data_IF_448816450422
#
_entry.id   IF_448816450422
#
_cell.length_a   1.000
_cell.length_b   1.000
_cell.length_c   1.000
_cell.angle_alpha   90.00
_cell.angle_beta   90.00
_cell.angle_gamma   90.00
#
_symmetry.space_group_name_H-M   'P 1'
#
loop_
_entity.id
_entity.type
_entity.pdbx_description
1 polymer ?
#
# COMPACT_ATOMS: atom_id res chain seq x y z
N UNK A 1 -19.90 9.75 -3.14
CA UNK A 1 -19.21 9.10 -3.38
C UNK A 1 -18.13 9.37 -4.31
N UNK A 2 -17.18 9.84 -3.51
CA UNK A 2 -16.18 9.83 -4.57
C UNK A 2 -15.43 9.08 -5.88
N UNK A 3 -15.35 9.55 -7.33
CA UNK A 3 -14.95 8.55 -7.79
C UNK A 3 -13.47 8.98 -8.33
N UNK A 4 -12.85 7.81 -7.98
CA UNK A 4 -11.21 7.73 -8.73
C UNK A 4 -10.97 7.02 -9.65
N UNK A 5 -10.23 7.65 -11.03
CA UNK A 5 -9.81 6.49 -11.45
C UNK A 5 -8.87 6.14 -11.62
N UNK A 6 -8.52 4.88 -11.61
CA UNK A 6 -7.57 3.99 -11.35
C UNK A 6 -6.26 3.36 -12.41
N UNK A 7 -5.22 3.84 -12.02
CA UNK A 7 -4.33 3.18 -13.67
C UNK A 7 -3.30 2.66 -12.62
N UNK A 8 -3.05 1.34 -13.00
CA UNK A 8 -2.13 -0.10 -12.15
C UNK A 8 -1.51 -0.55 -13.22
N UNK A 9 -0.66 -0.96 -12.88
CA UNK A 9 0.47 -1.65 -13.79
C UNK A 9 2.05 -1.95 -13.28
N UNK A 10 2.78 -2.50 -13.49
CA UNK A 10 4.01 -2.62 -13.28
C UNK A 10 5.31 -1.36 -13.69
N UNK A 11 6.16 -1.57 -13.37
CA UNK A 11 7.40 -0.11 -13.47
C UNK A 11 7.78 -0.29 -15.12
N UNK A 12 7.70 0.85 -15.83
CA UNK A 12 8.38 1.00 -17.17
C UNK A 12 7.55 1.14 -18.18
N UNK A 13 5.90 0.49 -17.71
CA UNK A 13 5.11 1.01 -18.97
C UNK A 13 4.57 1.82 -19.31
N UNK A 14 5.04 3.10 -18.93
CA UNK A 14 4.19 4.20 -19.45
C UNK A 14 3.29 5.22 -18.31
N UNK A 15 2.81 4.53 -17.54
CA UNK A 15 1.92 4.94 -16.63
C UNK A 15 1.91 6.34 -16.09
N UNK A 16 3.28 6.99 -15.90
CA UNK A 16 3.09 8.32 -15.57
C UNK A 16 2.82 9.45 -16.37
N UNK A 17 3.03 9.05 -17.89
CA UNK A 17 2.81 9.77 -19.36
C UNK A 17 1.61 10.06 -19.50
N UNK A 18 1.06 8.81 -19.34
CA UNK A 18 -0.54 8.72 -19.38
C UNK A 18 -1.57 9.17 -18.25
N UNK A 19 -0.87 9.27 -17.00
CA UNK A 19 -1.32 10.07 -16.18
C UNK A 19 -1.77 11.66 -15.91
N UNK A 20 -0.52 12.16 -16.84
CA UNK A 20 -0.45 13.15 -16.73
C UNK A 20 -0.99 14.04 -17.70
N UNK A 21 -1.65 13.16 -18.62
CA UNK A 21 -1.75 13.41 -20.02
C UNK A 21 -3.61 13.57 -19.54
N UNK A 22 -3.53 12.82 -19.03
CA UNK A 22 -5.76 12.82 -18.28
C UNK A 22 -5.96 13.12 -17.21
N UNK A 23 -4.82 13.65 -16.53
CA UNK A 23 -4.74 14.65 -14.83
C UNK A 23 -5.05 16.01 -16.10
N UNK A 24 -4.56 15.92 -16.65
CA UNK A 24 -5.07 17.77 -17.18
C UNK A 24 -6.03 17.33 -18.36
N UNK A 25 -6.66 16.98 -18.99
CA UNK A 25 -8.05 16.93 -19.17
C UNK A 25 -9.02 16.53 -18.23
N UNK A 26 -9.09 15.90 -16.85
CA UNK A 26 -9.71 16.02 -16.22
C UNK A 26 -9.91 16.77 -15.37
N UNK A 27 -8.82 17.53 -15.35
CA UNK A 27 -8.84 18.86 -14.12
C UNK A 27 -8.63 17.57 -13.38
N UNK A 28 -8.02 17.05 -12.95
CA UNK A 28 -7.85 15.56 -11.76
C UNK A 28 -6.69 15.93 -10.96
N UNK A 29 -6.28 15.62 -9.77
CA UNK A 29 -4.76 15.37 -9.06
C UNK A 29 -4.26 13.80 -8.87
N UNK A 30 -3.01 13.89 -9.02
CA UNK A 30 -2.83 12.58 -9.17
C UNK A 30 -2.19 12.04 -7.26
N UNK A 31 -3.17 10.92 -7.22
CA UNK A 31 -2.39 10.14 -6.05
C UNK A 31 -1.66 9.12 -5.95
N UNK A 32 -0.25 8.92 -6.14
CA UNK A 32 0.71 8.20 -5.85
C UNK A 32 0.34 6.71 -5.07
N UNK A 33 0.33 5.57 -5.86
CA UNK A 33 -0.12 4.27 -5.09
C UNK A 33 1.37 3.49 -5.53
N UNK A 34 2.53 4.28 -4.49
CA UNK A 34 3.85 2.83 -4.86
C UNK A 34 4.44 2.93 -3.77
N UNK A 35 4.58 2.11 -2.83
CA UNK A 35 4.81 1.99 -1.56
C UNK A 35 6.28 2.58 -1.45
N UNK A 36 7.08 3.03 -2.67
CA UNK A 36 8.52 3.17 -2.03
C UNK A 36 8.87 4.93 -2.68
N UNK A 37 7.72 5.28 -3.73
CA UNK A 37 7.85 6.80 -3.43
C UNK A 37 7.37 8.10 -2.14
N UNK A 38 6.65 7.02 -1.68
CA UNK A 38 6.35 7.72 -0.25
C UNK A 38 7.37 8.11 0.59
N UNK A 39 8.23 7.50 0.28
CA UNK A 39 9.78 7.56 1.45
C UNK A 39 10.31 9.21 0.88
N UNK A 40 10.77 9.73 1.38
CA UNK A 40 11.82 11.17 1.18
C UNK A 40 13.08 10.34 0.62
N UNK A 41 13.41 11.42 -0.70
CA UNK A 41 15.01 11.23 -1.10
C UNK A 41 15.31 10.12 -2.05
N UNK A 42 14.36 9.03 -1.55
CA UNK A 42 14.57 7.60 -2.75
C UNK A 42 13.82 8.23 -3.59
N UNK A 43 14.55 8.88 -4.88
CA UNK A 43 14.65 9.41 -6.20
C UNK A 43 14.56 8.39 -7.16
N UNK A 44 15.90 7.96 -7.56
CA UNK A 44 16.40 7.27 -8.36
C UNK A 44 15.93 5.37 -8.11
N UNK A 45 16.23 5.01 -7.61
CA UNK A 45 15.68 3.24 -7.59
C UNK A 45 14.24 3.42 -7.70
N UNK A 46 13.30 4.13 -7.10
CA UNK A 46 11.85 3.95 -7.45
C UNK A 46 11.07 4.83 -8.55
N UNK A 47 12.12 5.62 -9.38
CA UNK A 47 12.03 6.35 -10.71
C UNK A 47 10.92 7.43 -10.15
N UNK A 48 11.40 7.94 -8.85
CA UNK A 48 10.43 8.67 -8.42
C UNK A 48 9.95 10.03 -9.65
N UNK A 49 8.99 10.69 -9.92
CA UNK A 49 8.54 11.42 -10.62
C UNK A 49 9.00 13.44 -10.13
N UNK A 50 9.95 13.69 -11.36
CA UNK A 50 10.56 15.08 -10.98
C UNK A 50 9.55 15.81 -11.32
N UNK A 51 10.04 17.20 -10.42
CA UNK A 51 8.70 18.56 -10.95
C UNK A 51 8.65 18.99 -12.21
N UNK A 52 9.67 18.78 -13.13
CA UNK A 52 9.37 18.82 -14.56
C UNK A 52 8.72 18.12 -15.11
N UNK A 53 8.80 16.93 -14.80
CA UNK A 53 7.73 15.70 -15.46
C UNK A 53 6.41 15.84 -14.96
N UNK A 54 6.43 16.36 -13.48
CA UNK A 54 4.51 16.79 -12.83
C UNK A 54 4.00 17.30 -13.95
N UNK A 55 4.30 18.32 -14.90
CA UNK A 55 4.24 18.96 -15.67
C UNK A 55 2.87 20.67 -15.15
N UNK A 56 2.79 21.00 -13.94
CA UNK A 56 1.76 21.09 -13.10
C UNK A 56 0.45 20.53 -12.70
N UNK A 57 0.54 19.37 -12.88
CA UNK A 57 -0.20 18.12 -12.30
C UNK A 57 0.17 18.30 -10.38
N UNK A 58 -0.72 18.34 -9.61
CA UNK A 58 -0.48 18.40 -8.52
C UNK A 58 -0.32 16.39 -7.89
N UNK A 59 0.43 16.01 -7.29
CA UNK A 59 0.62 14.69 -6.98
C UNK A 59 0.58 14.24 -5.27
N UNK A 60 -0.08 13.56 -4.99
CA UNK A 60 0.08 13.22 -3.44
C UNK A 60 0.46 12.17 -3.22
N UNK A 61 0.93 12.03 -1.26
CA UNK A 61 1.31 10.55 -1.48
C UNK A 61 3.19 10.59 -1.78
N UNK A 62 3.85 11.29 -2.12
CA UNK A 62 4.94 11.12 -3.05
C UNK A 62 5.79 12.41 -1.88
N UNK A 63 7.16 11.87 -1.32
CA UNK A 63 8.35 12.34 -0.20
C UNK A 63 7.31 12.83 1.16
N UNK A 64 6.45 11.76 1.32
CA UNK A 64 5.52 12.32 2.65
C UNK A 64 6.04 11.85 3.36
N UNK A 65 7.24 10.54 3.78
CA UNK A 65 7.67 10.13 4.90
C UNK A 65 8.98 9.86 5.09
N UNK A 66 9.57 9.89 6.29
CA UNK A 66 11.36 9.93 6.37
C UNK A 66 11.40 8.25 6.50
N UNK A 67 12.58 7.95 5.31
CA UNK A 67 13.09 6.40 5.18
C UNK A 67 13.42 5.80 6.13
N UNK A 68 13.65 6.11 7.41
CA UNK A 68 13.25 5.04 8.48
C UNK A 68 12.27 5.23 9.58
N UNK A 69 10.93 5.50 9.05
CA UNK A 69 9.64 5.91 9.37
C UNK A 69 9.05 4.48 8.98
N UNK A 70 7.86 3.75 9.57
CA UNK A 70 7.26 2.60 8.89
C UNK A 70 6.12 3.00 8.32
N UNK A 71 5.40 2.98 7.17
CA UNK A 71 4.46 3.29 6.45
C UNK A 71 3.39 1.77 5.94
N UNK A 72 3.01 2.17 6.47
CA UNK A 72 1.97 0.77 6.14
C UNK A 72 0.40 1.06 5.26
N UNK A 73 -0.28 -0.20 4.67
CA UNK A 73 -1.03 0.24 3.72
C UNK A 73 -2.11 0.53 4.08
N UNK A 74 -2.03 0.35 5.89
CA UNK A 74 -3.55 1.43 6.63
C UNK A 74 -3.21 2.33 6.42
N UNK A 75 -1.87 2.78 6.92
CA UNK A 75 -1.46 4.45 6.52
C UNK A 75 -1.78 4.92 5.38
N UNK A 76 -1.94 4.53 4.56
CA UNK A 76 -1.68 4.77 2.80
C UNK A 76 -3.77 4.80 2.71
N UNK A 77 -4.34 3.79 3.20
CA UNK A 77 -5.69 4.10 3.11
C UNK A 77 -6.15 5.21 4.07
N UNK A 78 -6.23 5.42 5.13
CA UNK A 78 -5.94 6.76 5.95
C UNK A 78 -5.91 7.91 5.15
N UNK A 79 -4.55 8.42 4.56
CA UNK A 79 -4.04 9.28 3.66
C UNK A 79 -4.85 9.60 2.70
N UNK A 80 -5.45 8.61 1.79
CA UNK A 80 -5.98 8.66 0.80
C UNK A 80 -7.27 9.08 0.97
N UNK A 81 -7.81 8.10 2.08
CA UNK A 81 -9.41 8.90 2.46
C UNK A 81 -9.44 10.31 2.73
N UNK A 82 -7.95 10.73 3.89
CA UNK A 82 -8.34 11.97 4.29
C UNK A 82 -8.76 13.07 3.24
N UNK A 83 -7.88 12.74 2.16
CA UNK A 83 -7.33 13.43 0.62
C UNK A 83 -8.96 13.47 0.10
N UNK A 84 -9.39 12.17 0.22
CA UNK A 84 -10.44 12.72 -0.81
C UNK A 84 -11.80 13.22 -0.09
N UNK A 85 -11.79 13.24 1.19
CA UNK A 85 -12.73 13.33 2.28
C UNK A 85 -12.23 15.14 2.43
N UNK A 86 -11.29 15.78 2.20
CA UNK A 86 -10.79 17.18 2.61
C UNK A 86 -11.53 17.75 0.79
N UNK A 87 -11.21 17.28 -0.17
CA UNK A 87 -11.51 17.68 -1.50
C UNK A 87 -12.39 17.25 -1.90
N UNK A 88 -13.93 17.01 -1.51
CA UNK A 88 -14.72 16.12 -2.46
C UNK A 88 -15.79 16.73 -3.83
N UNK A 89 -15.41 17.92 -3.95
CA UNK A 89 -15.21 18.48 -5.24
C UNK A 89 -14.16 18.17 -6.43
N UNK A 90 -12.65 18.04 -6.03
CA UNK A 90 -11.81 17.80 -6.94
C UNK A 90 -11.73 15.79 -7.59
N UNK A 91 -11.43 16.14 -9.04
CA UNK A 91 -11.36 14.76 -9.53
C UNK A 91 -9.93 13.97 -8.84
N UNK A 92 -9.63 12.51 -8.33
CA UNK A 92 -8.87 12.19 -8.12
C UNK A 92 -7.92 11.18 -8.91
N UNK A 93 -7.09 10.81 -9.55
CA UNK A 93 -5.99 9.45 -9.93
C UNK A 93 -5.72 9.10 -8.99
N UNK A 94 -5.75 7.38 -9.23
CA UNK A 94 -4.85 6.55 -8.44
C UNK A 94 -3.97 6.00 -9.03
N UNK A 95 -2.40 6.33 -9.20
CA UNK A 95 -2.03 5.99 -10.13
C UNK A 95 -0.52 4.81 -9.65
N UNK A 96 -0.17 3.91 -9.87
CA UNK A 96 1.07 3.42 -9.38
C UNK A 96 1.05 1.91 -9.70
N UNK A 97 2.25 1.03 -9.10
CA UNK A 97 2.28 -0.28 -9.01
C UNK A 97 1.77 -1.63 -8.02
N UNK A 98 1.66 -0.49 -6.86
CA UNK A 98 1.29 -1.47 -5.39
C UNK A 98 0.17 -1.86 -5.60
N UNK A 99 -0.58 -3.14 -5.83
CA UNK A 99 -1.64 -3.82 -6.07
C UNK A 99 -2.62 -3.53 -4.58
N UNK A 100 -1.06 -3.90 -3.48
CA UNK A 100 -1.99 -3.76 -2.26
C UNK A 100 -2.92 -2.41 -1.64
N UNK A 101 -1.79 -1.73 -2.25
CA UNK A 101 -2.51 -0.21 -1.37
C UNK A 101 -3.63 -0.06 -2.38
N UNK A 102 -3.67 -0.29 -4.03
CA UNK A 102 -4.43 0.04 -4.98
C UNK A 102 -5.78 -0.34 -4.66
N UNK A 103 -5.88 -2.00 -3.65
CA UNK A 103 -7.26 -2.92 -3.44
C UNK A 103 -7.37 -2.37 -1.87
N UNK A 104 -6.73 -1.70 -1.40
CA UNK A 104 -7.12 -0.85 0.24
C UNK A 104 -7.90 0.05 0.47
N UNK A 105 -8.03 1.17 -1.47
CA UNK A 105 -8.90 1.94 -1.06
C UNK A 105 -9.66 1.54 -2.26
N UNK A 106 -9.96 0.61 -3.16
CA UNK A 106 -10.70 0.45 -3.62
C UNK A 106 -12.03 -0.48 -3.38
N UNK A 107 -11.41 -1.37 -2.39
CA UNK A 107 -11.99 -2.93 -1.34
C UNK A 107 -12.56 -2.48 -0.19
N UNK A 108 -11.08 -1.57 0.09
CA UNK A 108 -11.28 -1.18 1.96
C UNK A 108 -10.23 -2.25 2.35
N UNK A 109 -9.40 -2.19 3.93
CA UNK A 109 -8.89 -3.23 4.30
C UNK A 109 -10.34 -3.80 5.05
N UNK A 110 -10.04 -4.87 5.59
CA UNK A 110 -10.86 -5.86 6.66
C UNK A 110 -10.24 -5.37 8.18
N UNK A 111 -10.78 -5.60 9.09
CA UNK A 111 -10.66 -4.86 10.23
C UNK A 111 -9.91 -5.95 11.04
N UNK A 112 -8.80 -6.03 10.81
CA UNK A 112 -7.66 -6.90 11.45
C UNK A 112 -7.21 -5.81 12.71
N UNK A 113 -6.73 -6.30 13.75
CA UNK A 113 -5.79 -5.88 14.29
C UNK A 113 -4.70 -5.06 14.25
N UNK A 114 -3.95 -4.14 15.03
CA UNK A 114 -2.94 -3.97 14.43
C UNK A 114 -1.80 -4.64 15.22
N UNK A 115 -0.67 -4.83 14.80
CA UNK A 115 0.55 -5.55 14.84
C UNK A 115 1.06 -5.29 16.27
N UNK A 116 1.05 -6.10 17.19
CA UNK A 116 1.84 -6.37 18.31
C UNK A 116 3.17 -6.40 18.30
N UNK A 117 3.88 -6.22 19.22
CA UNK A 117 5.69 -6.22 19.36
C UNK A 117 5.65 -7.08 19.81
N UNK A 118 4.61 -7.38 21.30
CA UNK A 118 5.44 -9.33 22.14
C UNK A 118 5.13 -10.65 20.89
N UNK A 119 3.77 -10.35 20.41
CA UNK A 119 3.61 -11.19 19.53
C UNK A 119 4.96 -11.56 18.29
N UNK A 120 5.08 -10.00 17.85
CA UNK A 120 5.99 -10.75 16.89
C UNK A 120 7.46 -10.94 17.32
N UNK A 121 7.89 -10.27 18.71
CA UNK A 121 9.01 -11.08 19.11
C UNK A 121 9.14 -12.62 19.57
N UNK A 122 7.98 -13.00 19.91
CA UNK A 122 7.94 -14.11 20.33
C UNK A 122 7.50 -15.26 18.90
N UNK A 123 6.94 -15.04 17.90
CA UNK A 123 6.77 -15.69 16.45
C UNK A 123 8.42 -15.54 15.84
N UNK A 124 8.71 -14.51 15.92
CA UNK A 124 9.97 -14.60 15.71
C UNK A 124 11.25 -15.46 16.29
N UNK A 125 10.58 -16.28 17.36
CA UNK A 125 11.41 -16.78 18.33
C UNK A 125 11.44 -18.13 17.57
N UNK A 126 10.74 -18.98 16.74
CA UNK A 126 9.74 -19.92 16.75
C UNK A 126 10.43 -20.48 15.14
N UNK A 127 10.60 -21.66 15.18
CA UNK A 127 11.57 -22.26 13.44
C UNK A 127 10.22 -22.08 12.83
N UNK A 128 10.28 -22.30 11.68
CA UNK A 128 9.15 -22.16 10.35
C UNK A 128 8.38 -23.61 10.20
N UNK A 129 8.64 -24.75 10.91
CA UNK A 129 7.74 -25.49 10.62
C UNK A 129 6.65 -25.50 12.01
N UNK A 130 7.09 -24.86 13.07
CA UNK A 130 6.43 -24.95 14.11
C UNK A 130 5.50 -23.54 13.55
N UNK A 131 5.96 -22.62 13.24
CA UNK A 131 4.90 -21.37 12.92
C UNK A 131 4.19 -22.10 11.73
N UNK A 132 4.03 -22.97 10.67
CA UNK A 132 3.46 -23.47 9.65
C UNK A 132 2.40 -24.29 10.37
N UNK A 133 2.60 -24.91 11.39
CA UNK A 133 1.73 -26.08 12.23
C UNK A 133 0.93 -24.86 13.43
N UNK A 134 1.31 -23.84 13.43
CA UNK A 134 0.05 -23.08 14.29
C UNK A 134 -0.84 -22.05 13.33
N UNK A 135 -0.36 -21.62 12.39
CA UNK A 135 -1.04 -21.17 11.18
C UNK A 135 -1.98 -22.08 11.04
N UNK A 136 -1.87 -23.20 10.21
CA UNK A 136 -2.59 -24.10 10.14
C UNK A 136 -3.60 -24.30 10.88
N UNK A 137 -3.22 -24.73 11.56
CA UNK A 137 -3.95 -24.85 13.50
C UNK A 137 -5.17 -23.76 13.61
N UNK A 138 -4.80 -22.46 13.13
CA UNK A 138 -5.40 -21.40 13.87
C UNK A 138 -6.34 -21.14 12.53
N UNK A 139 -5.88 -21.15 11.16
CA UNK A 139 -6.40 -20.95 9.87
C UNK A 139 -6.00 -21.85 9.11
N UNK A 140 -6.39 -22.87 8.65
CA UNK A 140 -6.30 -23.27 7.11
C UNK A 140 -6.79 -23.38 6.09
N UNK A 141 -7.73 -22.64 6.21
CA UNK A 141 -8.12 -22.05 4.45
C UNK A 141 -7.00 -21.05 4.05
N UNK A 142 -7.05 -19.96 5.13
CA UNK A 142 -6.01 -19.01 4.82
C UNK A 142 -4.89 -19.64 4.70
N UNK A 143 -3.82 -20.32 5.28
CA UNK A 143 -2.76 -20.95 5.17
C UNK A 143 -2.01 -21.81 4.20
N UNK A 144 -3.79 -22.51 3.56
CA UNK A 144 -3.13 -23.25 2.42
C UNK A 144 -2.71 -22.30 1.16
N UNK A 145 -3.68 -21.14 1.46
CA UNK A 145 -3.06 -20.50 0.17
C UNK A 145 -1.33 -19.36 -0.06
N UNK A 146 -0.65 -19.91 1.22
CA UNK A 146 0.75 -19.49 1.84
C UNK A 146 1.60 -20.46 1.00
N UNK A 147 2.77 -19.81 0.52
CA UNK A 147 3.41 -20.76 0.16
C UNK A 147 4.27 -21.39 1.76
N UNK A 148 5.13 -22.09 2.15
CA UNK A 148 5.65 -22.75 3.25
C UNK A 148 6.95 -21.73 3.60
N UNK A 149 7.61 -21.36 3.23
CA UNK A 149 8.73 -20.24 3.60
C UNK A 149 8.30 -18.72 3.55
N UNK A 150 7.18 -18.72 3.16
CA UNK A 150 6.77 -17.11 3.46
C UNK A 150 6.10 -16.99 4.52
N UNK A 151 6.71 -16.51 5.53
CA UNK A 151 6.88 -16.30 6.94
C UNK A 151 6.33 -15.26 7.41
N UNK A 152 6.56 -14.61 6.55
CA UNK A 152 5.87 -13.09 6.89
C UNK A 152 4.43 -13.28 7.07
N UNK A 153 4.29 -13.79 5.99
CA UNK A 153 2.49 -14.46 5.90
C UNK A 153 2.18 -15.46 7.13
N UNK A 154 3.12 -16.19 7.03
CA UNK A 154 2.46 -17.33 8.05
C UNK A 154 2.67 -16.52 9.71
N UNK A 155 3.38 -15.75 9.83
CA UNK A 155 3.39 -15.00 11.23
C UNK A 155 2.04 -13.91 11.25
N UNK A 156 1.87 -13.35 10.22
CA UNK A 156 0.91 -12.69 10.23
C UNK A 156 -0.73 -13.35 10.83
N UNK A 157 -1.01 -14.65 9.85
CA UNK A 157 -2.01 -15.15 9.96
C UNK A 157 -1.88 -15.96 11.78
N UNK A 158 -0.71 -16.08 12.75
CA UNK A 158 -0.96 -16.89 14.12
C UNK A 158 -0.96 -15.09 14.73
N UNK A 159 -0.71 -14.13 14.06
CA UNK A 159 -0.41 -13.04 15.12
C UNK A 159 -2.02 -12.43 14.96
N UNK A 160 -2.75 -12.73 13.70
CA UNK A 160 -4.20 -11.95 13.94
C UNK A 160 -4.75 -12.82 14.86
N UNK A 161 -4.67 -14.38 14.57
CA UNK A 161 -5.99 -15.10 15.60
C UNK A 161 -5.10 -14.92 17.12
N UNK A 162 -3.92 -14.58 17.62
CA UNK A 162 -3.86 -14.17 18.79
C UNK A 162 -4.14 -13.28 19.62
N UNK A 163 -4.97 -12.28 18.38
CA UNK A 163 -5.39 -10.31 18.96
C UNK A 163 -6.91 -11.02 18.41
N UNK A 164 -7.35 -11.29 17.82
CA UNK A 164 -8.87 -11.87 18.19
C UNK A 164 -9.47 -13.07 18.76
#
# INVERSE_FOLDING_TARGET
MNKAIVIAGPTGVGKTKISIDLAKLLNAEIISSDSAQVYKGLNIGTAKISEKEKQGVEHHLIDIVEPIAKYSVGNFEKDVNKILNQNPEKNFMLVGGTGLYINSVTNGLSVLPEADKKNREYLASLDNQTLLELALKYDEEATKEIHPNNRVRLERVVEVFMLT
#
